data_IF_021685423820
#
_entry.id   IF_021685423820
#
_cell.length_a   1.000
_cell.length_b   1.000
_cell.length_c   1.000
_cell.angle_alpha   90.00
_cell.angle_beta   90.00
_cell.angle_gamma   90.00
#
_symmetry.space_group_name_H-M   'P 1'
#
loop_
_entity.id
_entity.type
_entity.pdbx_description
1 polymer ?
#
# COMPACT_ATOMS: atom_id res chain seq x y z
N UNK A 1 3.75 20.32 -14.01
CA UNK A 1 3.01 20.28 -15.00
C UNK A 1 3.32 19.09 -15.63
N UNK A 2 1.93 18.67 -16.47
CA UNK A 2 2.56 17.43 -17.32
C UNK A 2 2.12 18.30 -18.54
N UNK A 3 3.11 17.66 -19.75
CA UNK A 3 2.71 18.30 -20.86
C UNK A 3 2.79 16.97 -22.20
N UNK A 4 2.36 16.89 -23.15
CA UNK A 4 1.91 16.00 -23.66
C UNK A 4 1.92 16.12 -25.36
N UNK A 5 1.70 15.22 -26.32
CA UNK A 5 1.43 15.86 -27.40
C UNK A 5 0.82 14.84 -28.42
N UNK A 6 0.66 15.07 -29.92
CA UNK A 6 -0.14 14.45 -30.28
C UNK A 6 0.12 12.91 -30.85
N UNK A 7 1.73 12.01 -30.42
CA UNK A 7 1.49 10.76 -30.13
C UNK A 7 1.04 10.21 -29.10
N UNK A 8 1.14 9.27 -29.08
CA UNK A 8 0.14 8.24 -27.76
C UNK A 8 -1.60 8.94 -26.86
N UNK A 9 -2.28 8.02 -26.19
CA UNK A 9 -3.28 8.88 -26.03
C UNK A 9 -3.58 9.89 -25.03
N UNK A 10 -2.48 11.03 -24.73
CA UNK A 10 -2.04 11.84 -23.86
C UNK A 10 -2.85 12.24 -23.12
N UNK A 11 -4.40 12.88 -23.54
CA UNK A 11 -5.63 13.18 -22.69
C UNK A 11 -6.15 12.32 -22.12
N UNK A 12 -5.99 10.64 -22.43
CA UNK A 12 -6.74 9.87 -21.27
C UNK A 12 -5.29 9.25 -20.23
N UNK A 13 -4.14 9.27 -20.82
CA UNK A 13 -3.07 8.95 -19.78
C UNK A 13 -3.32 10.42 -18.44
N UNK A 14 -3.29 11.58 -19.61
CA UNK A 14 -2.41 12.91 -18.49
C UNK A 14 -3.93 12.98 -17.39
N UNK A 15 -5.37 12.22 -17.52
CA UNK A 15 -6.44 12.20 -16.91
C UNK A 15 -6.33 11.14 -15.40
N UNK A 16 -5.92 9.97 -16.13
CA UNK A 16 -5.71 8.91 -15.10
C UNK A 16 -4.87 9.72 -14.37
N UNK A 17 -3.10 9.79 -14.55
CA UNK A 17 -1.97 10.34 -13.72
C UNK A 17 -2.37 11.46 -13.14
N UNK A 18 -3.31 12.78 -13.16
CA UNK A 18 -3.52 13.83 -12.97
C UNK A 18 -4.51 13.35 -11.30
N UNK A 19 -5.66 12.33 -11.98
CA UNK A 19 -6.48 11.91 -10.57
C UNK A 19 -5.70 10.98 -9.49
N UNK A 20 -4.83 9.58 -9.79
CA UNK A 20 -3.89 9.64 -9.29
C UNK A 20 -2.59 10.21 -8.34
N UNK A 21 -2.29 11.51 -8.71
CA UNK A 21 -1.32 12.30 -7.75
C UNK A 21 -1.98 13.26 -7.09
N UNK A 22 -2.90 13.78 -7.34
CA UNK A 22 -3.87 14.79 -6.18
C UNK A 22 -4.52 14.11 -5.61
N UNK A 23 -4.80 12.59 -5.56
CA UNK A 23 -5.38 11.70 -4.61
C UNK A 23 -4.17 11.78 -3.32
N UNK A 24 -2.94 11.83 -3.72
CA UNK A 24 -1.68 11.53 -2.76
C UNK A 24 -1.94 12.99 -1.88
N UNK A 25 -2.22 13.91 -2.10
CA UNK A 25 -2.65 14.89 -1.28
C UNK A 25 -1.41 15.82 -1.02
N UNK A 26 -0.14 15.39 -2.29
CA UNK A 26 1.22 16.20 -2.21
C UNK A 26 1.47 17.25 -3.52
N UNK A 27 0.72 16.77 -4.46
CA UNK A 27 0.55 17.49 -5.73
C UNK A 27 -0.58 17.91 -6.07
N UNK A 28 -0.60 19.16 -7.03
CA UNK A 28 -1.33 19.87 -7.67
C UNK A 28 -0.78 19.38 -9.29
N UNK A 29 -1.94 19.15 -10.31
CA UNK A 29 -1.08 18.51 -11.27
C UNK A 29 -2.05 19.54 -12.71
N UNK A 30 -1.07 20.57 -13.09
CA UNK A 30 -1.44 21.04 -14.56
C UNK A 30 -1.09 19.78 -15.56
N UNK A 31 -2.16 19.96 -16.42
CA UNK A 31 -2.14 18.99 -17.50
C UNK A 31 -2.63 19.88 -18.80
N UNK A 32 -1.28 19.96 -20.14
CA UNK A 32 -1.34 20.81 -20.85
C UNK A 32 -0.85 20.71 -22.09
N UNK A 33 -0.95 20.62 -23.00
CA UNK A 33 -0.18 20.60 -24.49
C UNK A 33 0.13 21.78 -25.26
N UNK A 34 -0.13 22.62 -24.23
CA UNK A 34 0.92 24.26 -24.99
C UNK A 34 2.06 24.03 -24.66
N UNK A 35 2.83 24.35 -25.72
CA UNK A 35 4.22 24.38 -24.88
C UNK A 35 5.11 25.65 -25.26
N UNK A 36 4.39 26.71 -25.43
CA UNK A 36 4.79 27.71 -24.73
C UNK A 36 5.75 27.66 -23.61
N UNK A 37 4.87 27.11 -22.24
CA UNK A 37 5.32 27.05 -21.04
C UNK A 37 6.63 26.18 -21.14
N UNK A 38 7.08 25.71 -22.20
CA UNK A 38 8.75 25.60 -21.75
C UNK A 38 9.67 26.56 -21.47
N UNK A 39 8.86 27.40 -22.10
CA UNK A 39 10.34 28.70 -21.94
C UNK A 39 10.44 29.27 -21.00
N UNK A 40 9.27 29.40 -19.86
CA UNK A 40 9.30 29.74 -18.27
C UNK A 40 8.72 28.94 -17.22
N UNK A 41 9.24 28.24 -16.66
CA UNK A 41 8.94 26.91 -16.17
C UNK A 41 9.07 27.83 -14.47
N UNK A 42 9.35 28.68 -14.42
CA UNK A 42 9.38 28.68 -12.61
C UNK A 42 8.13 29.06 -11.74
N UNK A 43 6.99 28.54 -12.33
CA UNK A 43 6.29 27.85 -11.37
C UNK A 43 6.09 26.62 -10.95
N UNK A 44 6.59 26.21 -11.43
CA UNK A 44 6.79 24.72 -11.32
C UNK A 44 7.90 23.84 -10.70
N UNK A 45 7.84 23.14 -9.54
CA UNK A 45 8.79 21.88 -9.01
C UNK A 45 9.46 20.69 -9.59
N UNK A 46 8.22 20.84 -10.62
CA UNK A 46 8.47 19.40 -12.16
C UNK A 46 7.59 19.59 -13.01
N UNK A 47 8.79 19.07 -14.16
CA UNK A 47 7.70 19.01 -15.51
C UNK A 47 8.11 17.23 -15.77
N UNK A 48 7.12 16.63 -16.29
CA UNK A 48 6.85 15.56 -16.28
C UNK A 48 6.73 15.67 -17.90
N UNK A 49 7.37 15.00 -19.06
CA UNK A 49 7.11 14.79 -19.80
C UNK A 49 6.69 13.54 -20.80
N UNK A 50 5.84 13.86 -21.42
CA UNK A 50 4.91 12.61 -22.50
C UNK A 50 4.54 12.81 -23.78
N UNK A 51 5.56 13.25 -24.80
CA UNK A 51 5.58 13.96 -26.12
C UNK A 51 6.59 13.13 -26.80
N UNK A 52 6.33 13.13 -28.15
CA UNK A 52 8.10 13.08 -28.82
C UNK A 52 8.84 13.84 -29.43
N UNK A 53 9.66 13.66 -30.15
CA UNK A 53 10.44 14.73 -30.40
C UNK A 53 9.82 14.96 -31.85
N UNK A 54 10.13 16.59 -32.40
CA UNK A 54 9.83 17.24 -34.01
C UNK A 54 8.38 18.28 -32.93
N UNK A 55 8.54 17.71 -31.72
CA UNK A 55 7.11 18.91 -31.10
C UNK A 55 7.25 20.30 -30.48
N UNK A 56 9.16 20.24 -30.38
CA UNK A 56 9.54 21.24 -29.57
C UNK A 56 10.13 22.32 -30.48
N UNK A 57 10.27 23.21 -29.90
CA UNK A 57 11.00 24.15 -30.45
C UNK A 57 12.65 24.52 -30.23
N UNK A 58 13.70 25.51 -30.22
CA UNK A 58 14.68 25.65 -29.75
C UNK A 58 14.77 25.91 -28.47
N UNK A 59 13.74 27.01 -28.55
CA UNK A 59 14.19 27.99 -27.40
C UNK A 59 13.01 27.44 -26.23
N UNK A 60 12.50 26.53 -26.60
CA UNK A 60 11.26 25.40 -25.86
C UNK A 60 12.05 24.19 -24.95
N UNK A 61 13.58 23.82 -26.13
CA UNK A 61 14.04 22.83 -25.30
C UNK A 61 15.48 23.91 -24.78
N UNK A 62 16.29 25.00 -24.65
CA UNK A 62 16.69 25.69 -24.21
C UNK A 62 15.91 25.90 -22.68
N UNK A 63 14.90 26.46 -22.92
CA UNK A 63 13.93 26.73 -21.50
C UNK A 63 14.12 25.19 -20.12
N UNK A 64 13.09 24.42 -21.05
CA UNK A 64 13.27 23.08 -19.90
C UNK A 64 14.78 22.53 -19.82
N UNK A 65 15.74 22.33 -20.35
CA UNK A 65 17.06 21.94 -20.17
C UNK A 65 17.63 22.81 -18.87
N UNK A 66 17.20 24.60 -19.02
CA UNK A 66 18.01 25.40 -18.06
C UNK A 66 17.26 25.72 -17.31
N UNK A 67 15.90 24.67 -17.38
CA UNK A 67 15.30 24.89 -15.43
C UNK A 67 16.15 23.42 -14.60
N UNK A 68 16.00 22.29 -15.60
CA UNK A 68 16.43 21.38 -15.06
C UNK A 68 17.82 21.36 -14.44
N UNK A 69 18.59 21.76 -15.38
CA UNK A 69 19.94 22.64 -14.93
C UNK A 69 20.13 23.18 -13.83
N UNK A 70 19.12 24.38 -13.39
CA UNK A 70 18.95 25.03 -12.58
C UNK A 70 18.39 24.46 -11.43
N UNK A 71 18.00 23.05 -11.01
CA UNK A 71 17.47 22.91 -10.09
C UNK A 71 15.95 21.96 -9.70
N UNK A 72 15.24 22.54 -10.82
CA UNK A 72 14.13 21.97 -11.79
C UNK A 72 13.92 19.99 -11.99
N UNK A 73 13.16 19.29 -11.56
CA UNK A 73 13.08 18.21 -11.90
C UNK A 73 12.57 17.55 -13.07
N UNK A 74 12.79 16.65 -13.59
CA UNK A 74 12.36 15.92 -14.90
C UNK A 74 11.53 14.93 -15.01
N UNK A 75 10.95 14.38 -15.10
CA UNK A 75 9.81 12.76 -15.53
C UNK A 75 9.79 12.91 -16.54
N UNK A 76 10.83 11.93 -17.41
CA UNK A 76 10.39 11.53 -18.84
C UNK A 76 9.85 9.98 -18.78
N UNK A 77 8.95 10.11 -19.39
CA UNK A 77 7.67 8.83 -19.49
C UNK A 77 7.69 8.52 -20.99
N UNK A 78 7.91 7.01 -21.40
CA UNK A 78 7.84 6.49 -22.60
C UNK A 78 8.36 6.91 -24.04
N UNK A 79 8.03 7.79 -24.84
CA UNK A 79 7.67 8.06 -25.71
C UNK A 79 8.79 9.59 -25.93
N UNK A 80 9.08 9.96 -24.60
CA UNK A 80 9.64 11.47 -24.39
C UNK A 80 11.10 10.92 -24.44
N UNK A 81 11.82 9.95 -25.14
CA UNK A 81 13.13 10.05 -25.81
C UNK A 81 13.16 9.59 -27.00
N UNK A 82 11.88 9.46 -27.56
CA UNK A 82 11.81 8.93 -29.41
C UNK A 82 11.70 10.48 -30.21
N UNK A 83 12.35 10.35 -31.52
CA UNK A 83 12.22 11.43 -32.57
C UNK A 83 12.76 12.70 -31.90
N UNK A 84 13.66 12.68 -30.54
CA UNK A 84 14.75 13.72 -30.24
C UNK A 84 15.71 13.93 -31.02
N UNK A 85 16.17 13.67 -32.35
CA UNK A 85 17.41 13.56 -32.47
C UNK A 85 18.22 14.94 -32.88
N UNK A 86 16.53 16.08 -32.96
CA UNK A 86 17.08 17.36 -33.66
C UNK A 86 17.14 18.42 -32.43
N UNK A 87 16.89 17.62 -30.77
CA UNK A 87 17.23 18.24 -29.81
C UNK A 87 18.27 17.67 -28.82
N UNK A 88 19.64 17.77 -29.58
CA UNK A 88 20.81 17.38 -28.80
C UNK A 88 21.12 18.02 -27.24
N UNK A 89 20.64 18.84 -26.80
CA UNK A 89 20.67 19.09 -25.72
C UNK A 89 19.78 18.26 -24.65
N UNK A 90 18.62 18.37 -24.82
CA UNK A 90 17.72 17.27 -24.34
C UNK A 90 17.72 15.90 -24.21
N UNK A 91 18.54 15.21 -25.41
CA UNK A 91 18.57 14.08 -25.38
C UNK A 91 20.37 14.16 -24.64
N UNK A 92 21.25 14.68 -24.27
CA UNK A 92 22.37 14.23 -23.22
C UNK A 92 21.83 14.44 -21.82
N UNK A 93 20.18 15.57 -21.61
CA UNK A 93 20.29 15.42 -20.75
C UNK A 93 18.83 14.36 -20.06
N UNK A 94 18.46 13.61 -20.84
CA UNK A 94 17.69 12.28 -20.63
C UNK A 94 18.62 11.11 -20.89
N UNK A 95 19.40 11.61 -21.59
CA UNK A 95 20.76 10.01 -21.39
C UNK A 95 20.58 8.89 -22.23
N UNK A 96 19.45 9.00 -22.56
CA UNK A 96 18.74 7.91 -23.54
C UNK A 96 18.70 8.13 -24.84
N UNK A 97 17.83 7.24 -25.98
CA UNK A 97 17.77 7.60 -27.02
C UNK A 97 16.32 6.16 -27.29
N UNK A 98 15.55 6.18 -27.83
CA UNK A 98 14.42 5.06 -28.71
C UNK A 98 15.72 4.22 -29.87
N UNK A 99 15.25 2.75 -29.67
CA UNK A 99 15.85 2.31 -30.90
C UNK A 99 14.87 1.25 -31.04
N UNK A 100 14.24 0.93 -30.58
CA UNK A 100 13.09 0.21 -31.06
C UNK A 100 11.81 -0.80 -29.82
N UNK A 101 11.02 -1.16 -30.51
CA UNK A 101 9.77 -1.55 -29.20
C UNK A 101 9.28 -3.20 -29.79
N UNK A 102 8.98 -3.87 -29.01
CA UNK A 102 8.38 -5.33 -28.77
C UNK A 102 7.08 -4.60 -29.26
N UNK A 103 5.93 -5.88 -28.82
CA UNK A 103 4.46 -5.80 -29.19
C UNK A 103 4.20 -5.58 -27.91
N UNK A 104 2.98 -4.80 -27.71
CA UNK A 104 1.89 -4.57 -26.90
C UNK A 104 1.83 -6.00 -25.90
N UNK A 105 1.98 -6.38 -25.01
CA UNK A 105 1.87 -7.40 -24.20
C UNK A 105 2.09 -7.23 -22.83
N UNK A 106 1.85 -8.11 -21.82
CA UNK A 106 2.22 -8.67 -21.01
C UNK A 106 3.47 -8.58 -20.40
N UNK A 107 4.63 -8.68 -20.12
CA UNK A 107 5.72 -8.69 -19.50
C UNK A 107 6.06 -8.27 -17.96
N UNK A 108 6.85 -8.90 -16.98
CA UNK A 108 7.29 -8.50 -15.75
C UNK A 108 8.42 -7.85 -16.07
N UNK A 109 8.26 -6.95 -15.13
CA UNK A 109 9.24 -5.39 -14.39
C UNK A 109 9.97 -5.79 -13.18
N UNK A 110 11.28 -6.12 -13.15
CA UNK A 110 11.94 -6.34 -12.08
C UNK A 110 12.14 -4.82 -11.21
N UNK A 111 12.29 -4.47 -10.00
CA UNK A 111 13.32 -3.54 -9.55
C UNK A 111 14.67 -4.13 -8.65
N UNK A 112 15.49 -2.82 -8.76
CA UNK A 112 16.61 -3.71 -8.07
C UNK A 112 17.01 -3.02 -6.74
N UNK A 113 17.29 -4.22 -5.91
CA UNK A 113 17.25 -4.56 -4.28
C UNK A 113 17.57 -3.01 -4.17
N UNK A 114 18.65 -2.63 -4.24
CA UNK A 114 19.64 -1.34 -3.80
C UNK A 114 18.87 0.22 -4.14
N UNK A 115 17.36 0.39 -4.85
CA UNK A 115 16.93 1.34 -5.56
C UNK A 115 16.00 2.56 -4.19
N UNK A 116 16.38 1.91 -2.80
CA UNK A 116 15.79 2.47 -2.05
C UNK A 116 15.44 3.98 -1.65
N UNK A 117 16.80 4.54 -1.91
CA UNK A 117 17.17 5.85 -1.66
C UNK A 117 16.19 6.60 -2.76
N UNK A 118 16.31 6.17 -3.92
CA UNK A 118 15.70 6.40 -4.86
C UNK A 118 13.79 6.96 -4.88
N UNK A 119 13.79 5.73 -4.69
CA UNK A 119 12.51 5.03 -4.76
C UNK A 119 11.97 3.95 -4.08
N UNK A 120 11.63 4.43 -2.47
CA UNK A 120 11.70 3.10 -1.35
C UNK A 120 10.18 2.57 -1.51
N UNK A 121 10.56 1.07 -1.16
CA UNK A 121 8.93 0.63 -1.19
C UNK A 121 8.81 0.29 -2.22
N UNK A 122 9.16 0.36 -3.31
CA UNK A 122 8.77 -0.31 -5.01
C UNK A 122 8.51 -1.84 -4.85
N UNK A 123 7.22 -2.42 -5.32
CA UNK A 123 7.31 -3.48 -5.67
C UNK A 123 8.42 -4.37 -6.30
N UNK A 124 9.04 -5.33 -5.81
CA UNK A 124 10.26 -5.98 -5.94
C UNK A 124 10.10 -6.53 -7.70
N UNK A 125 8.90 -6.68 -7.98
CA UNK A 125 8.21 -7.34 -9.24
C UNK A 125 7.11 -6.97 -8.90
N UNK A 126 6.57 -6.95 -10.98
CA UNK A 126 5.29 -6.80 -10.98
C UNK A 126 4.79 -6.95 -12.88
N UNK A 127 4.02 -7.64 -13.34
CA UNK A 127 3.81 -8.11 -14.25
C UNK A 127 2.63 -6.62 -14.91
N UNK A 128 3.08 -6.12 -15.63
CA UNK A 128 2.16 -5.12 -17.08
C UNK A 128 1.74 -5.29 -18.15
N UNK A 129 0.81 -4.78 -18.97
CA UNK A 129 0.68 -5.21 -20.34
C UNK A 129 0.80 -3.61 -21.14
N UNK A 130 1.84 -3.45 -21.41
CA UNK A 130 2.42 -2.04 -22.18
C UNK A 130 3.33 -2.25 -23.69
N UNK A 131 3.54 -1.44 -23.91
CA UNK A 131 4.71 -1.96 -25.49
C UNK A 131 6.37 -1.73 -24.65
N UNK A 132 6.31 -3.14 -24.57
CA UNK A 132 8.28 -3.16 -24.57
C UNK A 132 9.04 -2.61 -25.33
N UNK A 133 9.23 -0.90 -24.74
CA UNK A 133 10.27 0.10 -25.16
C UNK A 133 11.78 -0.34 -24.68
N UNK A 134 12.92 0.19 -26.25
CA UNK A 134 13.83 -0.67 -26.02
C UNK A 134 14.45 1.03 -26.12
N UNK A 135 15.27 1.11 -25.64
CA UNK A 135 16.67 2.38 -25.40
C UNK A 135 17.90 2.01 -25.84
N UNK A 136 18.85 3.00 -25.88
CA UNK A 136 20.35 2.98 -25.94
C UNK A 136 20.82 4.23 -25.49
N UNK A 137 22.22 4.05 -24.61
CA UNK A 137 23.01 5.46 -23.86
C UNK A 137 23.30 6.00 -24.91
N UNK A 138 23.03 8.25 -24.95
CA UNK A 138 23.09 8.72 -25.68
C UNK A 138 24.09 9.29 -24.48
N UNK A 139 24.82 9.41 -23.73
CA UNK A 139 25.40 10.22 -22.79
C UNK A 139 26.66 9.07 -21.83
N UNK A 140 27.72 9.88 -21.47
CA UNK A 140 29.07 8.97 -21.67
C UNK A 140 28.45 9.47 -19.52
N UNK A 141 27.71 9.95 -19.19
CA UNK A 141 27.01 10.34 -17.82
C UNK A 141 26.78 8.89 -16.89
N UNK A 142 26.87 8.94 -15.83
CA UNK A 142 26.17 7.21 -15.09
C UNK A 142 24.86 7.74 -15.00
N UNK A 143 23.95 6.28 -15.18
CA UNK A 143 22.86 6.81 -15.63
C UNK A 143 22.07 5.40 -14.47
N UNK A 144 21.81 5.57 -13.46
CA UNK A 144 21.79 4.49 -12.19
C UNK A 144 20.07 3.95 -12.79
N UNK A 145 20.39 2.71 -13.13
CA UNK A 145 19.07 1.80 -13.37
C UNK A 145 18.54 1.67 -12.31
N UNK A 146 17.10 1.13 -11.64
CA UNK A 146 16.33 1.04 -11.43
C UNK A 146 15.41 -0.09 -11.57
N UNK A 147 14.98 -0.06 -12.43
CA UNK A 147 13.93 -1.21 -12.98
C UNK A 147 14.59 -2.03 -14.64
N UNK A 148 14.17 -3.05 -14.79
CA UNK A 148 14.50 -3.71 -15.90
C UNK A 148 13.27 -4.69 -16.43
N UNK A 149 13.70 -5.17 -17.77
CA UNK A 149 12.78 -6.24 -18.08
C UNK A 149 13.42 -7.50 -19.17
N UNK A 150 13.18 -8.24 -19.22
CA UNK A 150 13.88 -9.33 -20.29
C UNK A 150 12.46 -9.46 -21.73
N UNK A 151 13.10 -9.18 -22.64
CA UNK A 151 12.97 -9.16 -23.79
C UNK A 151 14.07 -9.97 -25.00
N UNK A 152 13.42 -11.08 -25.51
CA UNK A 152 14.48 -11.99 -26.25
C UNK A 152 15.74 -12.42 -25.60
N UNK A 153 15.57 -13.15 -24.48
CA UNK A 153 16.32 -13.33 -23.77
C UNK A 153 17.66 -12.16 -23.41
N UNK A 154 17.39 -11.02 -23.04
CA UNK A 154 18.11 -9.59 -23.70
C UNK A 154 17.37 -8.92 -22.59
N UNK A 155 18.75 -8.42 -21.30
CA UNK A 155 17.99 -7.55 -20.40
C UNK A 155 18.01 -5.88 -20.73
N UNK A 156 16.72 -5.34 -20.70
CA UNK A 156 16.39 -4.17 -21.29
C UNK A 156 16.49 -2.99 -19.18
N UNK A 157 16.80 -1.89 -19.45
CA UNK A 157 16.69 -1.06 -18.69
C UNK A 157 15.17 -0.42 -19.09
N UNK A 158 14.08 -0.39 -18.17
CA UNK A 158 12.80 0.08 -18.54
C UNK A 158 12.65 1.42 -17.20
N UNK A 159 13.76 1.53 -16.21
CA UNK A 159 13.44 2.76 -15.38
C UNK A 159 15.27 3.28 -15.20
N UNK A 160 15.51 4.37 -14.67
CA UNK A 160 16.86 5.15 -14.50
C UNK A 160 16.31 6.52 -14.09
N UNK A 161 17.69 7.43 -12.76
CA UNK A 161 17.29 8.32 -12.14
C UNK A 161 18.98 8.61 -13.08
N UNK A 162 18.93 10.03 -13.08
CA UNK A 162 20.43 10.94 -13.17
C UNK A 162 20.57 11.90 -12.91
N UNK A 163 21.41 12.90 -12.34
CA UNK A 163 21.43 14.25 -11.68
C UNK A 163 21.90 14.95 -13.26
N UNK A 164 21.50 16.66 -13.48
CA UNK A 164 21.64 17.00 -14.32
C UNK A 164 21.65 18.85 -13.89
N UNK A 165 22.83 19.33 -13.76
CA UNK A 165 23.03 20.63 -13.41
C UNK A 165 22.89 20.00 -11.76
N UNK A 166 22.12 21.21 -11.25
CA UNK A 166 21.37 21.07 -9.61
C UNK A 166 19.78 19.91 -10.21
N UNK A 167 19.34 19.91 -10.96
CA UNK A 167 18.15 19.23 -11.10
C UNK A 167 18.23 17.99 -11.23
N UNK A 168 17.68 17.08 -11.52
CA UNK A 168 17.28 15.55 -11.57
C UNK A 168 16.37 15.12 -12.60
N UNK A 169 16.63 14.06 -13.18
CA UNK A 169 16.32 13.74 -14.74
C UNK A 169 15.15 11.89 -13.99
N UNK A 170 14.40 11.80 -14.08
CA UNK A 170 13.97 10.18 -13.86
C UNK A 170 13.35 10.14 -14.79
N UNK A 171 14.12 8.85 -16.00
CA UNK A 171 13.16 8.11 -17.22
C UNK A 171 12.15 6.73 -16.95
N UNK A 172 11.15 6.51 -17.45
CA UNK A 172 10.88 5.76 -17.86
C UNK A 172 10.50 4.94 -18.74
N UNK A 173 10.40 4.08 -19.25
CA UNK A 173 9.82 3.24 -20.67
C UNK A 173 8.82 2.85 -20.51
N UNK A 174 7.98 2.46 -19.63
CA UNK A 174 6.55 2.68 -19.06
C UNK A 174 5.46 3.28 -19.85
N UNK A 175 4.60 3.17 -20.58
CA UNK A 175 3.44 4.34 -20.13
C UNK A 175 2.65 4.66 -21.76
N UNK A 176 2.73 3.06 -21.91
CA UNK A 176 2.09 3.73 -23.62
C UNK A 176 0.83 3.61 -23.84
N UNK A 177 -0.04 3.63 -23.06
CA UNK A 177 -1.45 4.23 -22.54
C UNK A 177 -2.13 4.19 -21.46
N UNK A 178 -3.14 4.65 -21.69
CA UNK A 178 -4.05 3.84 -20.25
C UNK A 178 -4.13 2.51 -19.63
N UNK A 179 -3.68 1.83 -20.06
CA UNK A 179 -3.33 0.75 -19.18
C UNK A 179 -2.10 0.45 -18.29
N UNK A 180 -0.76 0.81 -18.54
CA UNK A 180 -0.05 1.15 -18.00
C UNK A 180 -0.20 2.26 -16.87
N UNK A 181 -1.09 3.78 -17.63
CA UNK A 181 -0.98 4.86 -16.40
C UNK A 181 -2.78 4.28 -15.21
N UNK A 182 -3.19 3.45 -15.71
CA UNK A 182 -3.81 2.76 -15.00
C UNK A 182 -3.41 1.39 -13.96
N UNK A 183 -2.19 1.14 -14.22
CA UNK A 183 -1.33 0.02 -13.32
C UNK A 183 -1.11 0.76 -11.74
N UNK A 184 -1.32 -0.54 -10.75
CA UNK A 184 -1.00 0.58 -9.47
C UNK A 184 0.31 0.79 -9.12
N UNK A 185 1.25 0.05 -9.66
CA UNK A 185 2.62 -0.06 -9.39
C UNK A 185 3.33 0.99 -10.73
N UNK A 186 2.59 0.63 -11.74
CA UNK A 186 3.23 2.44 -12.32
C UNK A 186 2.72 3.61 -11.96
N UNK A 187 1.72 3.35 -10.84
CA UNK A 187 0.69 5.22 -9.94
C UNK A 187 1.96 4.61 -9.42
N UNK A 188 2.19 3.99 -8.03
CA UNK A 188 2.94 4.09 -7.40
C UNK A 188 4.67 4.41 -7.47
N UNK A 189 4.69 3.78 -8.66
CA UNK A 189 6.18 4.67 -9.57
C UNK A 189 6.39 5.88 -9.75
N UNK A 190 4.81 6.37 -10.33
CA UNK A 190 4.81 7.94 -10.87
C UNK A 190 4.68 8.56 -8.77
N UNK A 191 4.31 8.54 -8.03
CA UNK A 191 4.01 9.32 -6.96
C UNK A 191 5.59 9.61 -6.32
N UNK A 192 6.45 8.39 -6.83
CA UNK A 192 8.08 8.23 -5.95
C UNK A 192 8.37 8.94 -6.74
N UNK A 193 8.34 8.65 -8.08
CA UNK A 193 9.38 9.82 -9.04
C UNK A 193 9.24 11.41 -9.13
N UNK A 194 8.00 11.47 -8.45
CA UNK A 194 7.74 13.19 -8.64
C UNK A 194 8.30 13.54 -6.81
N UNK A 195 7.79 12.65 -6.06
CA UNK A 195 8.87 12.56 -4.88
C UNK A 195 10.32 13.15 -4.70
N UNK A 196 10.88 11.94 -5.89
CA UNK A 196 12.62 12.10 -6.12
C UNK A 196 13.06 13.15 -6.74
N UNK A 197 12.30 13.51 -7.89
CA UNK A 197 12.64 15.13 -8.58
C UNK A 197 12.79 16.14 -8.11
N UNK A 198 11.38 15.95 -7.27
CA UNK A 198 11.23 17.30 -6.12
C UNK A 198 12.04 17.63 -5.15
N UNK A 199 12.82 16.58 -4.39
CA UNK A 199 13.38 16.57 -3.50
C UNK A 199 12.85 16.47 -2.04
N UNK A 200 11.41 15.92 -2.69
CA UNK A 200 10.79 15.51 -1.43
C UNK A 200 10.85 14.22 -0.56
N UNK A 201 12.35 13.24 -1.28
CA UNK A 201 12.89 12.11 -0.35
C UNK A 201 13.69 12.31 0.74
N UNK A 202 13.44 13.17 1.71
CA UNK A 202 14.25 13.30 2.49
C UNK A 202 13.16 12.90 3.60
N UNK A 203 12.45 11.58 3.46
CA UNK A 203 11.36 10.93 4.51
C UNK A 203 11.97 11.00 5.94
N UNK A 204 12.03 11.97 6.77
CA UNK A 204 11.89 12.11 8.46
C UNK A 204 11.83 10.30 8.48
N UNK A 205 12.48 9.96 8.92
CA UNK A 205 11.97 8.34 9.77
C UNK A 205 11.19 8.46 10.69
N UNK A 206 10.43 7.31 10.39
CA UNK A 206 8.98 7.29 11.87
C UNK A 206 9.51 6.77 12.65
N UNK A 207 9.74 7.37 13.66
CA UNK A 207 9.75 6.61 15.28
C UNK A 207 8.65 5.68 15.56
N UNK A 208 9.01 4.54 15.72
CA UNK A 208 7.82 3.88 16.01
C UNK A 208 7.88 3.21 17.72
N UNK A 209 6.59 3.79 18.72
CA UNK A 209 6.52 2.84 19.55
C UNK A 209 5.32 1.51 19.97
N UNK A 210 5.79 0.36 20.73
CA UNK A 210 5.21 -0.44 21.00
C UNK A 210 4.15 0.04 22.02
N UNK A 211 3.02 -0.58 22.15
CA UNK A 211 2.47 -0.53 23.68
C UNK A 211 2.11 -1.75 23.41
N UNK A 212 2.51 -2.76 24.38
CA UNK A 212 2.41 -4.18 24.75
C UNK A 212 3.82 -4.87 23.84
N UNK A 213 4.75 -5.69 24.55
CA UNK A 213 5.71 -6.74 24.38
C UNK A 213 5.22 -8.28 24.81
N UNK A 214 4.07 -8.75 24.62
CA UNK A 214 3.60 -9.62 25.57
C UNK A 214 4.17 -10.77 24.53
N UNK A 215 4.03 -12.04 24.78
CA UNK A 215 4.66 -13.30 25.21
C UNK A 215 3.54 -14.05 23.57
N UNK A 216 2.42 -13.84 24.26
CA UNK A 216 1.12 -14.57 22.86
C UNK A 216 1.67 -14.11 21.25
N UNK A 217 1.92 -15.68 20.77
CA UNK A 217 2.39 -15.33 19.25
C UNK A 217 3.32 -14.54 18.92
N UNK A 218 4.44 -14.20 19.82
CA UNK A 218 5.08 -13.15 19.73
C UNK A 218 5.11 -11.82 19.30
N UNK A 219 3.78 -11.02 19.68
CA UNK A 219 3.23 -9.91 18.61
C UNK A 219 4.20 -9.00 18.78
N UNK A 220 4.74 -8.50 19.42
CA UNK A 220 5.80 -7.53 19.83
C UNK A 220 6.86 -7.53 19.16
N UNK A 221 7.37 -8.71 18.97
CA UNK A 221 9.02 -9.28 18.54
C UNK A 221 8.87 -9.29 16.73
N UNK A 222 7.70 -9.83 16.52
CA UNK A 222 6.76 -9.76 15.22
C UNK A 222 6.81 -8.85 14.38
N UNK A 223 5.98 -7.78 15.13
CA UNK A 223 6.08 -6.08 14.69
C UNK A 223 7.46 -5.35 14.89
N UNK A 224 8.23 -5.43 15.62
CA UNK A 224 9.67 -5.58 16.01
C UNK A 224 9.98 -5.93 14.35
N UNK A 225 10.57 -6.81 13.97
CA UNK A 225 11.07 -7.44 12.97
C UNK A 225 10.57 -7.00 11.20
N UNK A 226 9.01 -6.80 11.48
CA UNK A 226 8.36 -5.57 10.81
C UNK A 226 8.46 -4.29 10.07
N UNK A 227 8.84 -3.79 11.66
CA UNK A 227 9.34 -2.38 11.57
C UNK A 227 10.87 -2.37 10.57
N UNK A 228 11.79 -2.98 11.48
CA UNK A 228 13.14 -3.02 11.12
C UNK A 228 13.28 -3.37 9.09
N UNK A 229 11.71 -4.55 8.77
CA UNK A 229 12.22 -4.91 7.27
C UNK A 229 11.89 -3.69 6.64
N UNK A 230 11.21 -2.36 7.63
CA UNK A 230 10.49 -1.42 6.46
C UNK A 230 11.66 0.00 6.40
N UNK A 231 11.96 0.30 5.17
CA UNK A 231 12.53 1.28 4.93
C UNK A 231 11.93 2.85 5.62
N UNK A 232 12.34 3.36 6.17
CA UNK A 232 12.18 4.82 6.45
C UNK A 232 11.13 4.55 8.24
N UNK A 233 11.21 3.24 8.91
CA UNK A 233 10.71 3.14 10.04
C UNK A 233 11.55 2.59 10.89
N UNK A 234 11.99 2.95 12.18
CA UNK A 234 12.54 2.93 13.13
C UNK A 234 11.87 2.54 14.79
N UNK A 235 12.04 1.21 15.52
CA UNK A 235 11.62 1.03 16.45
C UNK A 235 12.42 2.00 17.42
N UNK A 236 11.89 3.07 18.29
CA UNK A 236 12.80 3.50 18.96
C UNK A 236 12.08 2.93 20.55
N UNK A 237 11.24 2.81 21.11
CA UNK A 237 10.19 2.32 22.27
C UNK A 237 9.58 1.53 22.49
N UNK A 238 9.58 0.47 24.00
CA UNK A 238 8.54 -0.73 24.15
C UNK A 238 8.13 0.30 25.63
N UNK A 239 6.98 0.03 25.86
CA UNK A 239 5.96 0.12 26.75
C UNK A 239 5.45 -1.50 27.40
N UNK A 240 5.59 -1.90 28.11
CA UNK A 240 5.13 -2.72 28.95
C UNK A 240 5.01 -2.67 30.60
N UNK A 241 4.15 -3.51 31.17
CA UNK A 241 4.22 -3.60 32.80
C UNK A 241 4.91 -4.29 33.20
N UNK A 242 5.01 -5.75 32.37
CA UNK A 242 5.50 -6.53 33.08
C UNK A 242 7.03 -6.60 32.79
N UNK A 243 8.51 -6.10 33.38
CA UNK A 243 9.49 -6.15 33.52
C UNK A 243 9.81 -6.82 32.52
N UNK A 244 9.57 -8.45 32.91
CA UNK A 244 10.35 -9.53 31.99
C UNK A 244 10.32 -9.20 30.73
N UNK A 245 9.20 -8.41 29.71
CA UNK A 245 8.85 -8.27 28.85
C UNK A 245 9.73 -7.04 28.30
N UNK A 246 9.97 -6.02 29.28
CA UNK A 246 10.81 -4.90 29.01
C UNK A 246 12.56 -5.25 28.74
N UNK A 247 12.87 -6.23 29.44
CA UNK A 247 13.95 -6.63 29.31
C UNK A 247 14.59 -8.14 28.05
N UNK A 248 13.53 -8.84 27.68
CA UNK A 248 13.33 -9.13 26.45
C UNK A 248 13.12 -8.22 25.32
N UNK A 249 12.34 -7.82 25.40
CA UNK A 249 12.66 -6.49 24.11
C UNK A 249 14.02 -5.55 23.86
N UNK A 250 15.03 -5.49 24.91
CA UNK A 250 16.05 -4.97 24.50
C UNK A 250 17.20 -6.37 24.51
N UNK A 251 16.63 -7.60 24.61
CA UNK A 251 17.62 -8.59 24.71
C UNK A 251 17.55 -8.58 23.00
N UNK A 252 15.94 -8.81 22.53
CA UNK A 252 15.84 -8.93 20.96
C UNK A 252 15.90 -7.94 20.42
N UNK A 253 16.09 -6.60 20.73
CA UNK A 253 15.97 -5.63 19.53
C UNK A 253 17.37 -5.04 19.95
N UNK A 254 17.42 -5.11 20.67
CA UNK A 254 19.26 -4.10 21.24
C UNK A 254 18.88 -2.81 22.40
N UNK A 255 19.96 -2.84 22.68
CA UNK A 255 19.99 -1.58 24.12
C UNK A 255 19.66 -0.38 23.95
N UNK A 256 19.69 0.11 22.65
CA UNK A 256 19.20 1.41 22.42
C UNK A 256 17.65 1.38 22.44
N UNK A 257 16.74 0.50 22.35
CA UNK A 257 15.48 0.90 22.47
C UNK A 257 15.18 1.56 24.05
N UNK A 258 14.20 2.73 24.16
CA UNK A 258 13.74 3.56 25.46
C UNK A 258 12.93 2.42 25.89
N UNK A 259 12.64 2.47 27.16
CA UNK A 259 11.32 1.07 28.06
C UNK A 259 10.68 2.04 28.83
N UNK A 260 9.65 1.45 28.47
CA UNK A 260 8.57 1.97 29.64
C UNK A 260 7.46 1.56 30.28
N UNK A 261 7.29 1.31 31.54
CA UNK A 261 6.24 0.80 32.30
C UNK A 261 5.16 1.66 31.93
N UNK A 262 5.20 2.91 32.15
CA UNK A 262 3.51 3.85 31.73
C UNK A 262 3.03 4.39 30.28
N UNK A 263 2.03 4.16 29.76
CA UNK A 263 1.81 4.69 28.60
C UNK A 263 1.53 5.85 28.18
N UNK A 264 1.11 6.44 28.97
CA UNK A 264 1.22 7.79 29.33
C UNK A 264 2.67 8.87 29.19
N UNK A 265 3.88 8.28 30.32
CA UNK A 265 5.06 8.75 29.85
C UNK A 265 5.82 8.38 28.40
N UNK A 266 5.37 7.26 27.94
CA UNK A 266 5.87 6.85 26.55
C UNK A 266 5.13 7.80 25.66
N UNK A 267 4.28 8.46 25.68
CA UNK A 267 3.72 9.22 24.62
C UNK A 267 3.66 10.51 24.70
N UNK A 268 4.20 11.25 25.93
CA UNK A 268 4.85 12.43 26.34
C UNK A 268 5.95 12.64 26.33
N UNK A 269 6.53 11.31 26.06
CA UNK A 269 8.07 11.60 26.03
C UNK A 269 8.73 12.48 24.58
N UNK A 270 8.26 13.01 23.91
CA UNK A 270 9.01 12.98 22.72
C UNK A 270 9.77 12.05 21.61
N UNK A 271 9.72 10.89 22.13
CA UNK A 271 10.48 9.89 21.08
C UNK A 271 9.90 9.43 20.09
N UNK A 272 8.52 9.12 19.64
CA UNK A 272 7.86 8.49 19.21
C UNK A 272 6.93 9.43 18.15
N UNK A 273 6.54 9.23 17.02
CA UNK A 273 5.95 9.73 15.93
C UNK A 273 4.47 9.03 15.83
N UNK A 274 4.83 7.14 15.84
CA UNK A 274 3.88 6.79 15.90
C UNK A 274 3.59 5.52 16.76
N UNK A 275 2.76 5.23 17.24
CA UNK A 275 2.28 3.95 18.40
C UNK A 275 1.27 2.43 17.89
N UNK A 276 2.44 2.01 17.98
CA UNK A 276 1.77 0.71 17.70
C UNK A 276 0.51 -0.16 18.73
N UNK A 277 -0.22 -0.40 19.03
CA UNK A 277 -1.34 -0.89 20.39
C UNK A 277 -1.41 -2.47 20.15
N UNK A 278 -0.77 -3.13 20.96
CA UNK A 278 -1.09 -4.93 21.02
C UNK A 278 -1.17 -5.49 22.18
N UNK A 279 -2.02 -4.97 22.75
CA UNK A 279 -2.61 -5.06 24.07
C UNK A 279 -4.02 -6.12 24.09
N UNK A 280 -4.05 -6.97 25.31
CA UNK A 280 -5.40 -7.57 25.50
C UNK A 280 -7.15 -6.48 24.44
N UNK A 281 -7.48 -7.32 24.05
CA UNK A 281 -8.33 -6.58 23.37
C UNK A 281 -9.68 -5.81 23.69
N UNK A 282 -9.99 -5.81 25.05
CA UNK A 282 -10.81 -4.67 26.25
C UNK A 282 -9.68 -3.26 25.85
N UNK A 283 -8.48 -3.61 26.09
CA UNK A 283 -7.81 -2.05 26.34
C UNK A 283 -7.01 -1.70 24.88
N UNK A 284 -7.45 -1.89 23.94
CA UNK A 284 -7.11 -1.81 22.62
C UNK A 284 -7.54 0.30 22.47
N UNK A 285 -8.59 0.66 22.73
CA UNK A 285 -9.00 1.76 23.11
C UNK A 285 -8.62 2.96 23.97
N UNK A 286 -8.03 2.10 25.17
CA UNK A 286 -7.42 3.13 26.05
C UNK A 286 -6.25 3.20 25.62
N UNK A 287 -5.34 2.39 24.85
CA UNK A 287 -3.58 2.18 24.18
C UNK A 287 -3.84 3.42 23.34
N UNK A 288 -5.08 3.24 22.42
CA UNK A 288 -5.22 4.19 21.62
C UNK A 288 -5.41 6.10 21.49
N UNK A 289 -6.44 5.72 23.24
CA UNK A 289 -6.88 7.16 23.10
C UNK A 289 -5.35 8.19 23.65
N UNK A 290 -4.44 6.92 24.82
CA UNK A 290 -3.57 8.01 25.16
C UNK A 290 -2.48 7.85 24.36
N UNK A 291 -2.05 7.36 22.90
CA UNK A 291 -1.41 7.95 21.95
C UNK A 291 -1.87 9.10 21.46
N UNK A 292 -3.68 9.25 20.81
CA UNK A 292 -4.05 10.15 20.26
C UNK A 292 -3.96 11.02 20.81
N UNK A 293 -3.88 11.48 22.51
CA UNK A 293 -4.24 12.73 23.03
C UNK A 293 -2.96 13.29 23.03
N UNK A 294 -1.55 13.22 22.88
CA UNK A 294 -0.16 13.42 21.95
C UNK A 294 -0.35 14.03 20.79
N UNK A 295 -1.46 13.82 19.80
CA UNK A 295 -1.20 13.70 18.72
C UNK A 295 -0.44 12.89 17.60
N UNK A 296 -0.08 12.08 18.63
CA UNK A 296 0.63 10.25 17.96
C UNK A 296 -0.03 9.76 16.56
N UNK A 297 0.48 9.41 15.82
CA UNK A 297 -0.24 8.24 14.62
C UNK A 297 -0.64 6.99 15.41
N UNK A 298 -1.54 6.34 15.25
CA UNK A 298 -1.77 4.75 16.00
C UNK A 298 -1.85 3.90 14.65
N UNK A 299 -1.41 2.79 15.37
CA UNK A 299 -1.67 2.22 14.51
C UNK A 299 -2.53 0.62 15.74
N UNK A 300 -3.26 -0.56 15.98
CA UNK A 300 -3.85 -1.03 16.27
C UNK A 300 -3.91 -2.39 16.00
N UNK A 301 -3.52 -3.55 16.58
CA UNK A 301 -4.53 -4.76 16.52
C UNK A 301 -5.31 -4.87 16.42
N UNK A 302 -5.75 -5.82 15.72
CA UNK A 302 -7.44 -6.68 15.54
C UNK A 302 -7.87 -7.13 16.79
N UNK A 303 -8.90 -7.36 17.34
CA UNK A 303 -10.45 -6.54 16.79
C UNK A 303 -10.14 -4.99 17.14
N UNK A 304 -10.62 -4.34 16.15
CA UNK A 304 -10.58 -3.00 16.21
C UNK A 304 -11.09 -2.44 17.72
N UNK A 305 -11.91 -2.60 18.16
CA UNK A 305 -12.48 -2.73 19.93
C UNK A 305 -13.36 -3.55 20.34
N UNK A 306 -13.68 -4.39 21.29
CA UNK A 306 -14.80 -5.28 22.06
C UNK A 306 -16.49 -4.53 21.97
N UNK A 307 -16.25 -3.35 22.09
CA UNK A 307 -17.81 -2.48 21.33
C UNK A 307 -17.98 -1.28 20.31
N UNK A 308 -18.53 -1.28 19.65
CA UNK A 308 -18.95 -0.28 18.89
C UNK A 308 -18.87 0.89 19.44
N UNK A 309 -19.15 1.45 20.31
CA UNK A 309 -19.19 2.91 20.54
C UNK A 309 -17.43 3.07 21.21
N UNK A 310 -17.39 2.72 21.52
CA UNK A 310 -15.75 3.15 21.84
C UNK A 310 -14.44 3.04 20.03
N UNK A 311 -15.30 2.41 19.45
CA UNK A 311 -14.71 2.73 18.07
C UNK A 311 -15.17 4.02 17.52
N UNK A 312 -16.60 4.59 17.55
CA UNK A 312 -17.14 5.15 17.14
C UNK A 312 -16.23 6.83 18.06
N UNK A 313 -16.25 6.60 19.11
CA UNK A 313 -15.40 7.76 20.13
C UNK A 313 -13.85 7.82 19.42
N UNK A 314 -13.21 6.89 19.80
CA UNK A 314 -11.60 6.47 19.00
C UNK A 314 -11.66 7.19 17.33
N UNK A 315 -11.89 7.17 16.51
CA UNK A 315 -12.11 7.46 15.52
C UNK A 315 -12.67 8.92 15.63
N UNK A 316 -13.21 9.35 16.26
CA UNK A 316 -13.44 11.18 16.42
C UNK A 316 -12.29 11.44 16.97
N UNK A 317 -11.91 10.99 17.66
CA UNK A 317 -10.43 11.66 18.54
C UNK A 317 -9.30 12.04 17.67
N UNK A 318 -9.20 10.27 16.19
CA UNK A 318 -7.97 10.59 15.91
C UNK A 318 -8.20 11.80 14.44
N UNK A 319 -9.89 11.71 13.87
CA UNK A 319 -9.91 12.89 13.22
C UNK A 319 -9.65 14.73 13.96
N UNK A 320 -10.50 14.60 14.68
CA UNK A 320 -10.07 15.75 15.61
C UNK A 320 -8.54 16.14 16.08
N UNK A 321 -7.93 15.13 16.02
CA UNK A 321 -6.72 15.58 16.08
C UNK A 321 -5.54 15.74 15.37
N UNK A 322 -6.25 15.03 13.87
CA UNK A 322 -5.57 15.11 12.53
C UNK A 322 -4.22 13.99 12.72
N UNK A 323 -4.58 12.96 13.32
CA UNK A 323 -3.57 12.27 13.12
C UNK A 323 -4.19 10.49 13.12
N UNK A 324 -3.24 9.96 11.96
CA UNK A 324 -3.79 8.50 11.31
C UNK A 324 -4.24 7.40 12.80
N UNK A 325 -5.54 6.75 12.07
CA UNK A 325 -5.47 5.24 13.14
C UNK A 325 -5.91 4.36 11.93
N UNK A 326 -5.25 3.23 12.38
CA UNK A 326 -5.58 2.41 10.89
C UNK A 326 -5.99 0.78 11.99
N UNK A 327 -6.09 -0.20 11.79
CA UNK A 327 -6.31 -1.40 12.07
C UNK A 327 -5.37 -2.38 11.89
N UNK A 328 -4.53 -2.73 12.01
CA UNK A 328 -3.85 -4.03 11.30
C UNK A 328 -4.37 -5.46 11.20
N UNK A 329 -5.35 -5.69 10.00
CA UNK A 329 -5.91 -6.12 9.17
C UNK A 329 -4.85 -7.16 8.62
N UNK A 330 -4.06 -7.74 9.26
CA UNK A 330 -2.82 -8.09 8.59
C UNK A 330 -3.06 -9.37 7.02
N UNK A 331 -4.16 -9.85 7.31
CA UNK A 331 -4.46 -11.42 6.20
C UNK A 331 -4.91 -10.32 4.90
N UNK A 332 -5.59 -9.23 5.15
CA UNK A 332 -5.72 -8.41 3.48
C UNK A 332 -4.76 -8.40 2.67
N UNK A 333 -2.92 -9.03 2.95
CA UNK A 333 -2.30 -9.33 1.81
C UNK A 333 -2.03 -10.58 2.24
N UNK A 334 -2.76 -11.61 2.43
CA UNK A 334 -2.18 -13.26 2.17
C UNK A 334 -2.36 -13.57 0.81
N UNK A 335 -1.87 -13.77 0.13
CA UNK A 335 -1.36 -14.40 -1.16
C UNK A 335 -3.09 -14.98 -2.03
N UNK A 336 -3.19 -15.89 -0.84
CA UNK A 336 -4.50 -16.73 -1.54
C UNK A 336 -5.85 -15.62 -1.42
N UNK A 337 -5.94 -14.68 -0.61
CA UNK A 337 -6.67 -13.43 -0.76
C UNK A 337 -6.64 -12.62 -1.61
N UNK A 338 -5.86 -12.22 -2.18
CA UNK A 338 -5.10 -11.45 -3.13
C UNK A 338 -5.45 -11.91 -4.27
N UNK A 339 -5.21 -13.41 -4.56
CA UNK A 339 -5.43 -14.40 -5.99
C UNK A 339 -6.83 -14.52 -6.04
N UNK A 340 -7.65 -14.92 -5.24
CA UNK A 340 -9.08 -14.66 -4.92
C UNK A 340 -9.66 -13.35 -5.77
N UNK A 341 -9.70 -12.44 -5.14
CA UNK A 341 -9.74 -11.34 -5.39
C UNK A 341 -9.68 -10.94 -6.81
N UNK A 342 -8.49 -11.02 -7.15
CA UNK A 342 -7.81 -11.11 -8.84
C UNK A 342 -8.97 -12.16 -9.77
N UNK A 343 -9.32 -13.02 -9.23
CA UNK A 343 -10.63 -14.02 -9.92
C UNK A 343 -11.94 -13.66 -9.85
N UNK A 344 -12.04 -12.69 -8.53
CA UNK A 344 -13.38 -12.37 -8.64
C UNK A 344 -13.18 -10.48 -9.67
N UNK A 345 -12.56 -10.16 -9.75
CA UNK A 345 -12.32 -8.58 -10.31
C UNK A 345 -12.94 -9.56 -11.84
N UNK A 346 -11.55 -10.30 -12.39
CA UNK A 346 -11.31 -10.94 -13.68
C UNK A 346 -12.83 -11.28 -14.16
N UNK A 347 -13.60 -11.54 -13.47
CA UNK A 347 -14.80 -11.94 -13.94
C UNK A 347 -15.29 -13.76 -14.09
N UNK A 348 -13.70 -13.87 -13.85
CA UNK A 348 -13.88 -15.81 -14.28
C UNK A 348 -15.33 -16.58 -13.70
N UNK A 349 -15.75 -15.98 -12.61
CA UNK A 349 -16.95 -16.68 -11.78
C UNK A 349 -18.09 -16.13 -11.97
N UNK A 350 -18.14 -15.32 -12.81
CA UNK A 350 -19.20 -14.24 -13.17
C UNK A 350 -19.63 -13.29 -12.20
N UNK A 351 -21.24 -13.37 -11.88
CA UNK A 351 -21.97 -13.39 -10.70
C UNK A 351 -21.79 -13.64 -9.49
N UNK A 352 -21.24 -13.07 -8.49
CA UNK A 352 -21.05 -13.74 -6.99
C UNK A 352 -22.54 -13.76 -6.41
N UNK A 353 -23.49 -14.52 -6.01
CA UNK A 353 -23.92 -14.81 -4.94
C UNK A 353 -23.75 -15.40 -3.87
N UNK A 354 -22.35 -16.23 -3.30
CA UNK A 354 -22.20 -16.77 -2.10
C UNK A 354 -20.88 -16.46 -1.94
N UNK A 355 -20.59 -16.15 -0.32
CA UNK A 355 -19.05 -16.15 0.25
C UNK A 355 -19.09 -17.23 1.57
N UNK A 356 -18.27 -18.47 1.56
CA UNK A 356 -18.30 -18.88 2.74
C UNK A 356 -16.94 -18.65 3.59
N UNK A 357 -16.85 -18.35 4.67
CA UNK A 357 -15.54 -18.39 5.47
C UNK A 357 -15.24 -19.18 6.81
N UNK A 358 -14.57 -19.68 6.83
CA UNK A 358 -14.22 -20.62 7.73
C UNK A 358 -13.37 -20.58 8.77
N UNK A 359 -13.04 -20.74 9.79
CA UNK A 359 -12.32 -20.89 10.95
C UNK A 359 -12.67 -22.12 11.69
N UNK A 360 -12.31 -23.36 11.27
CA UNK A 360 -12.45 -24.37 12.39
C UNK A 360 -11.33 -25.77 12.79
N UNK A 361 -11.97 -26.04 13.33
CA UNK A 361 -10.64 -26.83 14.26
C UNK A 361 -11.17 -27.26 15.93
N UNK A 362 -10.65 -28.44 15.83
CA UNK A 362 -10.80 -29.12 17.04
C UNK A 362 -9.43 -28.88 18.54
N UNK A 363 -10.31 -28.19 19.42
CA UNK A 363 -9.10 -27.98 20.18
C UNK A 363 -9.66 -26.68 21.56
N UNK A 364 -9.63 -26.66 23.02
CA UNK A 364 -9.50 -25.56 23.70
C UNK A 364 -9.42 -24.04 23.09
N UNK A 365 -10.32 -23.31 23.15
CA UNK A 365 -10.30 -21.84 22.88
C UNK A 365 -9.73 -21.26 23.54
N UNK A 366 -8.75 -20.16 22.82
CA UNK A 366 -7.47 -19.94 23.42
C UNK A 366 -7.10 -20.06 24.75
N UNK A 367 -6.28 -19.17 25.49
CA UNK A 367 -5.18 -19.42 26.32
C UNK A 367 -5.08 -18.17 27.03
N UNK A 368 -4.96 -18.26 28.43
CA UNK A 368 -4.81 -17.09 29.26
C UNK A 368 -6.32 -15.86 29.05
N UNK A 369 -5.97 -14.42 28.75
CA UNK A 369 -6.97 -13.45 28.49
C UNK A 369 -7.62 -13.99 27.44
N UNK A 370 -6.91 -14.69 26.42
CA UNK A 370 -7.64 -15.25 24.98
C UNK A 370 -9.13 -16.01 25.33
N UNK A 371 -8.88 -16.68 26.38
CA UNK A 371 -10.13 -17.32 26.65
C UNK A 371 -11.05 -17.19 28.09
N UNK A 372 -10.82 -15.60 27.96
CA UNK A 372 -11.63 -15.04 28.90
C UNK A 372 -12.91 -14.35 27.70
N UNK A 373 -14.09 -13.96 27.61
CA UNK A 373 -14.69 -12.98 26.94
C UNK A 373 -15.01 -11.75 27.04
N UNK A 374 -15.33 -11.08 28.29
CA UNK A 374 -14.69 -9.98 29.03
C UNK A 374 -13.43 -9.19 28.63
N UNK A 375 -12.66 -9.87 28.59
CA UNK A 375 -11.47 -9.08 28.12
C UNK A 375 -10.62 -9.88 26.06
N UNK A 376 -11.35 -10.65 25.56
CA UNK A 376 -10.93 -11.13 24.25
C UNK A 376 -12.12 -10.83 23.43
N UNK A 377 -13.63 -10.54 24.17
CA UNK A 377 -14.43 -10.07 23.28
C UNK A 377 -15.08 -11.29 22.53
N UNK A 378 -14.80 -13.23 22.93
CA UNK A 378 -14.88 -13.93 22.69
C UNK A 378 -13.97 -14.78 21.16
N UNK A 379 -14.80 -15.75 20.66
CA UNK A 379 -14.11 -16.16 19.74
C UNK A 379 -14.42 -15.28 18.32
N UNK A 380 -15.41 -14.62 18.50
CA UNK A 380 -15.81 -14.13 17.28
C UNK A 380 -14.55 -13.08 17.18
N UNK A 381 -14.26 -12.21 18.19
CA UNK A 381 -13.55 -11.61 17.94
C UNK A 381 -12.22 -11.39 18.01
N UNK A 382 -11.83 -12.83 18.38
CA UNK A 382 -10.56 -13.16 18.45
C UNK A 382 -10.00 -13.82 17.11
N UNK A 383 -10.41 -14.39 16.54
CA UNK A 383 -10.64 -15.18 15.26
C UNK A 383 -11.14 -14.85 13.67
N UNK A 384 -12.69 -14.75 14.81
CA UNK A 384 -13.65 -14.56 14.13
C UNK A 384 -13.77 -13.27 12.87
N UNK A 385 -13.28 -12.16 13.36
CA UNK A 385 -12.78 -10.75 12.82
C UNK A 385 -11.91 -10.99 11.15
N UNK A 386 -10.97 -11.86 11.43
CA UNK A 386 -10.23 -12.28 9.90
C UNK A 386 -11.04 -12.77 8.61
N UNK A 387 -12.31 -13.45 9.33
CA UNK A 387 -13.40 -14.25 8.43
C UNK A 387 -14.44 -13.14 8.24
N UNK A 388 -14.92 -12.52 8.87
CA UNK A 388 -15.65 -11.19 8.72
C UNK A 388 -14.56 -10.23 7.44
N UNK A 389 -13.45 -9.50 7.94
CA UNK A 389 -12.68 -9.23 7.44
C UNK A 389 -12.64 -9.71 5.45
N UNK A 390 -12.38 -10.75 5.67
CA UNK A 390 -12.16 -11.35 4.33
C UNK A 390 -13.48 -11.26 3.39
N UNK A 391 -14.65 -11.55 4.14
CA UNK A 391 -15.63 -11.65 3.40
C UNK A 391 -16.07 -9.96 2.96
N UNK A 392 -15.64 -8.98 3.92
CA UNK A 392 -15.77 -7.60 3.11
C UNK A 392 -14.87 -7.37 2.45
N UNK A 393 -13.60 -8.03 1.86
CA UNK A 393 -12.83 -7.47 1.22
C UNK A 393 -13.40 -8.46 -0.41
N UNK A 394 -13.82 -9.29 -0.21
CA UNK A 394 -13.85 -10.20 -1.30
C UNK A 394 -15.55 -9.80 -1.82
N UNK A 395 -16.29 -9.03 -1.23
CA UNK A 395 -17.39 -8.71 -1.57
C UNK A 395 -17.17 -7.43 -2.48
N UNK A 396 -18.05 -7.87 -3.88
CA UNK A 396 -17.71 -7.23 -4.67
C UNK A 396 -18.58 -5.46 -4.98
N UNK A 397 -17.61 -4.92 -5.31
CA UNK A 397 -17.98 -3.56 -5.54
C UNK A 397 -19.18 -2.93 -6.45
N UNK A 398 -19.68 -3.83 -7.05
CA UNK A 398 -20.52 -3.55 -7.73
C UNK A 398 -21.67 -4.42 -8.16
N UNK A 399 -22.63 -4.83 -8.89
CA UNK A 399 -23.43 -5.60 -9.28
C UNK A 399 -23.66 -6.11 -10.53
N UNK A 400 -24.29 -6.89 -11.02
CA UNK A 400 -24.24 -6.58 -12.66
C UNK A 400 -24.36 -5.65 -13.58
N UNK A 401 -25.19 -4.36 -12.88
CA UNK A 401 -25.78 -3.47 -13.60
C UNK A 401 -24.57 -2.06 -13.28
N UNK A 402 -23.41 -2.25 -12.86
CA UNK A 402 -22.85 -1.26 -12.17
C UNK A 402 -23.16 -0.87 -11.09
N UNK A 403 -23.82 -0.51 -10.59
CA UNK A 403 -24.45 -0.25 -9.47
C UNK A 403 -23.85 -0.67 -8.52
N UNK A 404 -23.58 0.41 -6.73
CA UNK A 404 -22.91 0.08 -6.18
C UNK A 404 -23.31 -0.78 -5.33
N UNK A 405 -22.82 -1.85 -4.76
CA UNK A 405 -22.53 -2.68 -3.83
C UNK A 405 -22.59 -1.62 -2.72
N UNK A 406 -23.63 -1.47 -1.58
CA UNK A 406 -23.79 -0.68 -0.51
C UNK A 406 -23.46 -2.52 0.73
N UNK A 407 -22.13 -1.66 1.44
CA UNK A 407 -21.56 -2.80 2.31
C UNK A 407 -22.69 -2.73 3.82
N UNK A 408 -23.67 -3.00 3.09
CA UNK A 408 -25.16 -2.92 4.06
C UNK A 408 -25.86 -4.55 4.24
N UNK A 409 -25.77 -4.91 5.50
CA UNK A 409 -25.79 -5.97 5.94
C UNK A 409 -27.04 -6.40 6.63
N UNK A 410 -27.95 -7.41 6.49
CA UNK A 410 -28.88 -8.07 7.73
C UNK A 410 -27.89 -9.24 8.32
N UNK A 411 -27.98 -9.31 9.65
CA UNK A 411 -27.27 -10.28 10.03
C UNK A 411 -27.88 -11.26 10.95
N UNK A 412 -27.76 -12.76 11.08
CA UNK A 412 -28.31 -12.89 11.89
C UNK A 412 -27.30 -14.71 11.81
N UNK A 413 -27.42 -15.24 13.81
CA UNK A 413 -25.91 -16.13 13.63
C UNK A 413 -26.50 -16.71 14.79
N UNK A 414 -26.00 -17.74 15.20
CA UNK A 414 -25.79 -18.42 16.97
C UNK A 414 -24.54 -18.67 17.99
N UNK A 415 -24.50 -18.14 18.59
CA UNK A 415 -23.19 -18.55 19.33
C UNK A 415 -23.71 -19.96 20.38
N UNK A 416 -22.66 -21.06 20.66
CA UNK A 416 -23.11 -22.22 21.43
C UNK A 416 -21.41 -22.89 22.55
N UNK A 417 -22.13 -22.75 23.80
CA UNK A 417 -20.86 -23.25 24.15
C UNK A 417 -21.53 -24.75 24.81
N UNK A 418 -20.64 -25.82 24.33
CA UNK A 418 -20.97 -27.15 24.58
C UNK A 418 -19.70 -28.13 25.19
N UNK A 419 -18.77 -27.48 25.23
CA UNK A 419 -17.42 -28.57 25.57
C UNK A 419 -16.60 -27.73 26.77
N UNK A 420 -15.95 -27.01 26.07
CA UNK A 420 -14.80 -26.12 26.88
C UNK A 420 -15.14 -25.11 28.45
N UNK A 421 -16.04 -25.36 29.26
CA UNK A 421 -17.00 -25.21 30.61
C UNK A 421 -15.71 -24.25 31.27
N UNK A 422 -14.59 -24.85 31.32
CA UNK A 422 -13.01 -23.90 31.84
C UNK A 422 -12.91 -22.58 31.38
N UNK A 423 -13.71 -22.23 30.27
CA UNK A 423 -13.31 -20.99 29.24
C UNK A 423 -14.59 -20.57 29.12
N UNK A 424 -14.29 -19.15 29.16
CA UNK A 424 -16.36 -18.34 28.88
C UNK A 424 -15.98 -17.86 27.37
N UNK A 425 -15.21 -18.21 26.46
CA UNK A 425 -15.48 -18.03 25.16
C UNK A 425 -16.41 -18.74 24.59
N UNK A 426 -17.17 -18.79 23.77
CA UNK A 426 -18.34 -19.55 22.50
C UNK A 426 -17.16 -20.97 22.12
N UNK A 427 -17.77 -21.95 22.47
CA UNK A 427 -16.95 -23.25 21.48
C UNK A 427 -17.51 -23.36 19.98
N UNK A 428 -18.62 -22.50 19.79
CA UNK A 428 -18.96 -22.77 18.08
C UNK A 428 -20.01 -21.42 18.15
N UNK A 429 -19.75 -21.23 16.82
CA UNK A 429 -20.06 -19.68 16.40
C UNK A 429 -20.29 -19.65 14.56
N UNK A 430 -21.79 -19.49 14.51
CA UNK A 430 -22.14 -19.45 12.97
C UNK A 430 -23.00 -18.27 12.98
N UNK A 431 -22.26 -17.09 11.84
CA UNK A 431 -23.42 -16.10 11.49
C UNK A 431 -23.47 -16.44 10.33
N UNK A 432 -24.52 -15.51 9.56
CA UNK A 432 -25.23 -15.61 8.56
C UNK A 432 -25.08 -13.74 8.03
N UNK A 433 -24.89 -13.41 6.97
CA UNK A 433 -24.66 -11.99 6.13
C UNK A 433 -25.59 -11.82 4.93
N UNK A 434 -26.73 -10.87 4.87
CA UNK A 434 -27.22 -11.04 3.65
C UNK A 434 -27.03 -9.59 3.07
N UNK A 435 -26.28 -9.49 2.18
CA UNK A 435 -25.98 -8.05 1.74
C UNK A 435 -27.20 -7.23 1.08
N UNK A 436 -27.39 -6.28 0.82
CA UNK A 436 -28.45 -4.97 0.38
C UNK A 436 -28.41 -5.39 -1.32
N UNK A 437 -26.84 -5.76 -2.05
CA UNK A 437 -26.41 -6.07 -2.68
C UNK A 437 -26.81 -7.75 -3.56
N UNK A 438 -27.62 -8.69 -2.80
CA UNK A 438 -28.18 -9.73 -2.66
C UNK A 438 -26.86 -10.65 -2.18
N UNK A 439 -25.75 -10.34 -2.74
CA UNK A 439 -24.66 -11.34 -1.80
C UNK A 439 -24.86 -12.09 -0.32
N UNK A 440 -24.54 -13.21 -0.16
CA UNK A 440 -24.92 -13.81 1.09
C UNK A 440 -23.70 -13.97 1.36
N UNK A 441 -23.44 -14.06 2.68
CA UNK A 441 -21.97 -14.47 3.13
C UNK A 441 -22.25 -15.42 4.36
N UNK A 442 -21.64 -16.25 4.79
CA UNK A 442 -21.54 -17.50 6.10
C UNK A 442 -20.55 -17.55 6.40
N UNK A 443 -20.11 -17.47 8.04
CA UNK A 443 -18.94 -17.56 8.70
C UNK A 443 -18.94 -18.24 9.45
N UNK A 444 -18.32 -19.49 9.71
CA UNK A 444 -18.75 -20.47 11.08
C UNK A 444 -16.75 -20.35 11.53
N UNK A 445 -17.09 -20.32 12.75
CA UNK A 445 -16.13 -20.29 13.95
C UNK A 445 -16.07 -21.41 14.57
N UNK A 446 -14.97 -22.37 14.98
CA UNK A 446 -15.62 -23.60 15.88
C UNK A 446 -14.23 -23.91 16.27
N UNK A 447 -13.99 -24.35 17.45
CA UNK A 447 -13.38 -25.38 18.51
C UNK A 447 -13.58 -26.68 18.45
N UNK A 448 -14.82 -26.99 18.13
CA UNK A 448 -15.27 -28.14 17.84
C UNK A 448 -15.28 -28.92 16.23
N UNK A 449 -14.90 -28.82 15.29
CA UNK A 449 -14.69 -29.26 14.49
C UNK A 449 -13.30 -30.10 14.06
N UNK A 450 -14.15 -31.09 14.21
CA UNK A 450 -12.67 -32.24 13.98
C UNK A 450 -12.24 -32.62 12.59
N UNK A 451 -13.21 -32.38 11.76
CA UNK A 451 -13.64 -32.24 10.46
C UNK A 451 -12.67 -31.22 9.81
N UNK A 452 -11.97 -31.33 8.49
CA UNK A 452 -11.57 -30.20 8.55
C UNK A 452 -12.84 -29.29 6.94
N UNK A 453 -12.37 -28.29 7.07
CA UNK A 453 -13.61 -27.21 6.10
C UNK A 453 -12.73 -26.37 5.28
N UNK A 454 -13.14 -26.14 4.07
CA UNK A 454 -12.26 -25.10 3.58
C UNK A 454 -12.14 -23.68 3.77
N UNK A 455 -11.00 -23.20 4.17
CA UNK A 455 -10.91 -21.86 4.79
C UNK A 455 -11.92 -20.76 4.04
N UNK A 456 -12.38 -20.66 3.19
CA UNK A 456 -13.37 -20.27 1.56
C UNK A 456 -13.98 -21.23 0.93
N UNK A 457 -14.85 -20.31 0.31
CA UNK A 457 -15.42 -21.05 -1.04
C UNK A 457 -16.63 -19.77 -1.45
N UNK A 458 -16.43 -19.34 -2.97
CA UNK A 458 -16.82 -18.29 -3.08
C UNK A 458 -17.90 -19.28 -4.65
N UNK A 459 -18.78 -18.39 -4.23
CA UNK A 459 -20.13 -19.22 -5.30
C UNK A 459 -19.94 -18.03 -6.34
N UNK A 460 -19.83 -17.79 -7.89
CA UNK A 460 -20.28 -17.23 -8.95
C UNK A 460 -21.26 -18.08 -9.98
N UNK A 461 -22.27 -17.46 -10.71
CA UNK A 461 -23.06 -18.09 -11.35
C UNK A 461 -22.23 -18.58 -13.04
N UNK A 462 -20.91 -18.98 -13.19
CA UNK A 462 -20.18 -19.29 -14.24
C UNK A 462 -18.93 -20.14 -13.50
N UNK A 463 -18.57 -20.59 -12.15
CA UNK A 463 -17.27 -20.91 -11.67
C UNK A 463 -18.10 -21.13 -9.72
N UNK A 464 -16.56 -21.67 -9.51
CA UNK A 464 -16.46 -21.78 -8.27
C UNK A 464 -14.79 -21.43 -7.55
N UNK A 465 -14.65 -20.87 -6.45
CA UNK A 465 -13.15 -20.91 -5.93
C UNK A 465 -13.17 -21.28 -4.74
#
# INVERSE_FOLDING_TARGET
MIIGGTAHPFGRCAAIFKAAMEETGQFAVEVTQDRSGLTDLSGYDAVVMYTVGGEMTREQEQGLCGYVRGGGGLFAIHCANAEMGAFTVYQEMVGTRFTGHGPQAEFSVETMADCGDILPRLSPAFAITDEFYMVERTTDADLRDFQHGTWQFARHSLGYVRDYGEGRVLYTALGHDERAFAHVDFQDLCAKALRYICGLNKEKTVRIGLLGYGPAFKMGNHHSDCIQATQGFELVAVCDRDPARLAAAKDEQGEHLAVFSDAEQMAASGQIDLGIVILPHAYHTMGIKTLLAEGLHVITEKPFAVKVADCDEVIALAKNRGAMLSVYHNRHWDPDVLTLLHVIESGLLGEVYSLECNMVGYGRPGQAWRSHKPISGGALYDMGVHQFEKVLQLLPKSNRKGEPINRKASLYGNFSKRHWYDTTNEDYIRAYARFDGGVEAQVVVSSLCAASKPLWTVLGTEGTA
#
